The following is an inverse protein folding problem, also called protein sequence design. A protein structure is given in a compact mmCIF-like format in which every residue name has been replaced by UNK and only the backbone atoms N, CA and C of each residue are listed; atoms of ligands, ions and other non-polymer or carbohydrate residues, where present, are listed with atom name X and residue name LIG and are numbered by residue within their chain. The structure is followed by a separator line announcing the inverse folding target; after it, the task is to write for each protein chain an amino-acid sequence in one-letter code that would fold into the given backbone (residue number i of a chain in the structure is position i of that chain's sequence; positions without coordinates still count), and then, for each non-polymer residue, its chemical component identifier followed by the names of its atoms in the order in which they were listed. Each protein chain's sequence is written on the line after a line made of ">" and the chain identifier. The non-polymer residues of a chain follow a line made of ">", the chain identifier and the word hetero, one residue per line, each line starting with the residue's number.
data_IF_349066031488
#
_entry.id   IF_349066031488
#
_cell.length_a   1.000
_cell.length_b   1.000
_cell.length_c   1.000
_cell.angle_alpha   90.00
_cell.angle_beta   90.00
_cell.angle_gamma   90.00
#
_symmetry.space_group_name_H-M   'P 1'
#
loop_
_entity.id
_entity.type
_entity.pdbx_description
1 polymer ?
#
# COMPACT_ATOMS: atom_id res chain seq x y z
N UNK A 1 -8.15 17.47 -12.75
CA UNK A 1 -7.64 16.78 -12.97
C UNK A 1 -8.53 15.38 -13.10
N UNK A 2 -8.27 14.79 -13.88
CA UNK A 2 -9.00 13.41 -14.71
C UNK A 2 -9.01 12.68 -13.29
N UNK A 3 -10.32 12.28 -12.99
CA UNK A 3 -10.77 10.92 -12.13
C UNK A 3 -9.75 9.89 -12.47
N UNK A 4 -9.11 9.02 -12.23
CA UNK A 4 -8.92 7.60 -12.49
C UNK A 4 -10.04 6.91 -12.20
N UNK A 5 -10.72 6.31 -13.80
CA UNK A 5 -11.68 5.68 -12.90
C UNK A 5 -11.84 4.60 -12.34
N UNK A 6 -12.51 4.81 -11.69
CA UNK A 6 -12.77 3.90 -10.26
C UNK A 6 -13.16 2.59 -11.11
N UNK A 7 -12.86 1.51 -11.39
CA UNK A 7 -13.46 0.18 -11.34
C UNK A 7 -14.71 0.29 -11.01
N UNK A 8 -15.46 -0.12 -11.22
CA UNK A 8 -17.31 -0.76 -10.78
C UNK A 8 -17.08 -1.24 -9.34
N UNK A 9 -17.88 0.01 -9.02
CA UNK A 9 -18.26 -0.56 -7.21
C UNK A 9 -18.68 -1.94 -6.97
N UNK A 10 -18.36 -2.52 -7.94
CA UNK A 10 -18.35 -4.17 -7.10
C UNK A 10 -17.68 -4.48 -5.64
N UNK A 11 -18.52 -5.09 -4.77
CA UNK A 11 -18.45 -5.56 -3.56
C UNK A 11 -16.70 -6.42 -3.53
N UNK A 12 -16.08 -5.85 -3.13
CA UNK A 12 -14.97 -7.00 -2.75
C UNK A 12 -15.56 -8.35 -2.16
N UNK A 13 -15.24 -9.21 -2.41
CA UNK A 13 -15.51 -10.73 -1.70
C UNK A 13 -14.58 -11.98 -1.52
N UNK A 14 -14.33 -11.98 0.05
CA UNK A 14 -13.90 -13.60 0.15
C UNK A 14 -14.46 -14.30 0.98
N UNK A 15 -13.95 -15.41 1.00
CA UNK A 15 -14.09 -16.84 2.04
C UNK A 15 -12.91 -17.40 2.63
N UNK A 16 -13.03 -17.71 3.67
CA UNK A 16 -12.03 -18.25 4.68
C UNK A 16 -12.58 -19.70 4.95
N UNK A 17 -11.49 -20.91 4.51
CA UNK A 17 -11.88 -21.68 5.05
C UNK A 17 -10.87 -22.78 6.00
N UNK A 18 -11.31 -23.18 6.91
CA UNK A 18 -10.71 -23.76 8.10
C UNK A 18 -9.48 -24.90 7.49
N UNK A 19 -8.24 -24.75 7.68
CA UNK A 19 -7.66 -26.35 7.41
C UNK A 19 -7.46 -27.35 8.12
N UNK A 20 -6.99 -26.64 9.33
CA UNK A 20 -6.30 -27.53 10.17
C UNK A 20 -5.27 -26.01 11.13
N UNK A 21 -5.18 -26.68 12.50
CA UNK A 21 -4.74 -25.73 13.50
C UNK A 21 -5.47 -24.35 13.74
N UNK A 22 -4.57 -23.63 13.33
CA UNK A 22 -5.02 -22.04 12.89
C UNK A 22 -4.59 -21.62 11.90
N UNK A 23 -4.58 -22.36 10.97
CA UNK A 23 -4.54 -22.01 9.35
C UNK A 23 -5.50 -22.46 8.53
N UNK A 24 -5.98 -21.34 7.63
CA UNK A 24 -6.64 -21.23 6.70
C UNK A 24 -6.64 -21.11 5.26
N UNK A 25 -7.90 -21.31 4.05
CA UNK A 25 -7.32 -20.50 2.90
C UNK A 25 -8.44 -19.50 2.79
N UNK A 26 -7.64 -18.40 2.54
CA UNK A 26 -8.56 -17.07 1.61
C UNK A 26 -8.37 -17.35 0.26
N UNK A 27 -10.12 -17.31 -0.14
CA UNK A 27 -10.39 -17.24 -1.18
C UNK A 27 -11.44 -15.87 -1.90
N UNK A 28 -10.64 -15.33 -2.94
CA UNK A 28 -11.12 -13.94 -3.37
C UNK A 28 -12.60 -14.53 -4.24
N UNK A 29 -13.54 -13.67 -4.37
CA UNK A 29 -14.26 -13.90 -5.55
C UNK A 29 -14.03 -14.31 -6.86
N UNK A 30 -13.13 -13.53 -7.23
CA UNK A 30 -12.11 -13.83 -8.85
C UNK A 30 -11.54 -15.67 -8.55
N UNK A 31 -11.28 -15.82 -7.56
CA UNK A 31 -10.54 -17.55 -7.32
C UNK A 31 -9.27 -17.25 -7.16
N UNK A 32 -8.85 -16.60 -6.75
CA UNK A 32 -7.48 -15.86 -5.76
C UNK A 32 -7.31 -17.20 -4.45
N UNK A 33 -6.38 -17.58 -4.25
CA UNK A 33 -6.16 -18.54 -2.81
C UNK A 33 -5.14 -17.84 -2.25
N UNK A 34 -4.67 -17.86 -1.05
CA UNK A 34 -3.99 -17.38 -0.09
C UNK A 34 -3.95 -18.11 1.43
N UNK A 35 -2.82 -19.27 1.62
CA UNK A 35 -2.69 -19.66 2.73
C UNK A 35 -2.59 -18.48 3.83
N UNK A 36 -3.54 -18.55 4.85
CA UNK A 36 -3.28 -17.80 6.37
C UNK A 36 -3.86 -18.38 7.35
N UNK A 37 -3.18 -17.90 8.39
CA UNK A 37 -2.91 -17.75 9.63
C UNK A 37 -1.39 -17.65 10.80
N UNK A 38 -1.40 -18.13 11.53
CA UNK A 38 -0.67 -17.29 12.77
C UNK A 38 0.89 -18.60 13.11
N UNK A 39 0.86 -19.70 11.99
CA UNK A 39 1.45 -20.79 12.42
C UNK A 39 2.54 -20.88 11.04
N UNK A 40 3.57 -20.10 10.56
CA UNK A 40 3.77 -19.93 9.46
C UNK A 40 3.76 -19.00 8.27
N UNK A 41 2.30 -19.07 8.55
CA UNK A 41 1.78 -18.39 6.92
C UNK A 41 1.99 -16.88 6.97
N UNK A 42 0.74 -16.57 6.18
CA UNK A 42 0.62 -15.11 6.08
C UNK A 42 -0.35 -14.46 7.60
N UNK A 43 -0.49 -14.12 8.36
CA UNK A 43 -0.49 -13.48 9.38
C UNK A 43 -1.55 -12.66 8.87
N UNK A 44 -2.81 -12.38 9.56
CA UNK A 44 -3.90 -11.05 9.59
C UNK A 44 -3.08 -9.65 10.00
N UNK A 45 -2.12 -10.04 10.37
CA UNK A 45 -1.17 -8.28 10.55
C UNK A 45 -0.60 -8.21 9.45
N UNK A 46 0.11 -9.19 8.89
CA UNK A 46 0.95 -9.00 7.44
C UNK A 46 0.02 -8.72 6.70
N UNK A 47 -0.78 -9.28 6.90
CA UNK A 47 -2.05 -9.21 5.57
C UNK A 47 -2.64 -7.70 5.31
N UNK A 48 -2.88 -7.15 6.48
CA UNK A 48 -3.36 -5.54 6.48
C UNK A 48 -2.02 -4.94 6.45
N UNK A 49 -0.74 -4.96 6.31
CA UNK A 49 0.29 -4.41 6.28
C UNK A 49 0.36 -3.90 4.62
N UNK A 50 0.47 -5.24 4.34
CA UNK A 50 0.31 -5.57 2.48
C UNK A 50 -0.07 -4.74 2.06
N UNK A 51 -1.60 -4.81 2.72
CA UNK A 51 -2.36 -4.39 2.13
C UNK A 51 -2.38 -2.75 1.98
N UNK A 52 -2.42 -2.13 3.37
CA UNK A 52 -1.65 -0.53 3.46
C UNK A 52 -0.75 -0.35 2.54
N UNK A 53 0.94 -1.00 2.11
CA UNK A 53 1.60 -0.61 1.10
C UNK A 53 1.07 -0.50 -0.05
N UNK A 54 0.35 -1.87 -0.57
CA UNK A 54 0.30 -1.87 -1.76
C UNK A 54 -1.22 -1.15 -2.50
N UNK A 55 -2.05 -0.82 -1.81
CA UNK A 55 -2.97 0.32 -1.88
C UNK A 55 -2.04 1.88 -1.66
N UNK A 56 -1.68 2.14 -1.29
CA UNK A 56 -0.80 3.03 -1.13
C UNK A 56 -0.02 3.62 -2.81
N UNK A 57 1.05 2.16 -2.89
CA UNK A 57 1.97 1.93 -3.81
C UNK A 57 0.95 2.49 -5.39
N UNK A 58 -0.14 1.40 -5.54
CA UNK A 58 -1.20 1.28 -6.74
C UNK A 58 -1.00 2.97 -6.70
N UNK A 59 -2.00 3.43 -6.10
CA UNK A 59 -2.74 4.86 -5.87
C UNK A 59 -1.34 5.93 -6.39
N UNK A 60 -0.49 5.84 -5.73
CA UNK A 60 0.40 7.03 -6.50
C UNK A 60 1.40 6.68 -8.08
N UNK A 61 1.38 5.42 -7.94
CA UNK A 61 1.91 5.06 -9.32
C UNK A 61 1.00 5.36 -10.43
N UNK A 62 -0.19 5.13 -9.90
CA UNK A 62 -1.37 5.52 -10.81
C UNK A 62 -1.63 7.23 -11.35
N UNK A 63 -1.20 7.92 -9.94
CA UNK A 63 -1.58 9.33 -10.07
C UNK A 63 0.02 9.78 -10.73
N UNK A 64 1.01 9.24 -10.84
CA UNK A 64 2.56 9.36 -11.52
C UNK A 64 2.47 9.53 -12.65
N UNK A 65 1.42 7.85 -13.12
CA UNK A 65 1.41 7.67 -14.69
C UNK A 65 0.55 8.95 -15.25
N UNK A 66 -0.83 9.48 -14.49
CA UNK A 66 -1.43 10.22 -15.34
C UNK A 66 -1.09 12.06 -15.14
N UNK A 67 0.26 12.03 -14.48
CA UNK A 67 0.92 13.32 -14.34
C UNK A 67 1.83 12.70 -15.64
N UNK A 68 2.42 11.98 -16.46
CA UNK A 68 3.62 11.86 -17.12
C UNK A 68 4.82 11.42 -16.86
N UNK A 69 4.85 11.25 -15.33
CA UNK A 69 6.14 11.19 -14.21
C UNK A 69 6.57 9.55 -14.85
N UNK A 70 7.67 9.43 -15.24
CA UNK A 70 8.33 8.02 -15.39
C UNK A 70 8.84 7.45 -13.77
N UNK A 71 8.44 6.82 -13.42
CA UNK A 71 8.97 6.08 -12.14
C UNK A 71 9.79 4.83 -12.74
N UNK A 72 10.92 4.84 -12.10
CA UNK A 72 11.75 3.78 -12.04
C UNK A 72 12.07 2.64 -11.09
N UNK A 73 11.59 2.87 -10.29
CA UNK A 73 11.69 1.85 -9.16
C UNK A 73 10.88 2.21 -7.69
N UNK A 74 10.26 1.46 -7.83
CA UNK A 74 9.41 1.60 -5.94
C UNK A 74 9.66 0.37 -5.17
N UNK A 75 10.25 0.49 -3.69
CA UNK A 75 10.11 -0.22 -2.68
C UNK A 75 9.33 0.20 -1.58
N UNK A 76 8.50 -0.22 -0.75
CA UNK A 76 8.20 -0.05 0.63
C UNK A 76 8.69 -0.86 1.58
N UNK A 77 8.58 -0.64 3.32
CA UNK A 77 8.82 -1.35 4.28
C UNK A 77 7.78 -0.99 4.80
N UNK A 78 7.25 -1.72 5.97
CA UNK A 78 6.47 -1.33 6.84
C UNK A 78 6.12 -1.73 7.63
N UNK A 79 5.72 -1.47 9.15
CA UNK A 79 5.75 -1.97 10.03
C UNK A 79 4.57 -1.79 10.81
N UNK A 80 4.25 -2.57 11.51
CA UNK A 80 2.75 -2.55 12.62
C UNK A 80 2.95 -2.81 13.76
N UNK A 81 2.76 -1.67 14.35
CA UNK A 81 2.45 -1.94 16.33
C UNK A 81 1.73 -2.18 16.67
N UNK A 82 1.48 -3.34 17.25
CA UNK A 82 -0.28 -3.49 18.36
C UNK A 82 0.24 -3.32 19.38
N UNK A 83 -0.68 -2.82 19.78
CA UNK A 83 -0.35 -2.05 21.41
C UNK A 83 -0.47 -2.78 22.51
N UNK A 84 -0.14 -2.69 23.39
CA UNK A 84 -0.66 -4.54 24.73
C UNK A 84 -1.74 -3.74 25.38
N UNK A 85 -2.20 -2.81 25.05
CA UNK A 85 -3.93 -2.50 25.67
C UNK A 85 -4.79 -2.61 24.48
N UNK A 86 -5.43 -3.38 24.26
CA UNK A 86 -6.90 -4.21 23.64
C UNK A 86 -7.59 -2.90 23.50
N UNK A 87 -7.38 -1.52 23.99
CA UNK A 87 -8.38 -0.44 23.79
C UNK A 87 -7.46 0.68 23.15
N UNK A 88 -6.56 0.55 22.71
CA UNK A 88 -5.39 1.54 22.12
C UNK A 88 -5.73 0.93 20.51
N UNK A 89 -5.42 2.79 19.66
CA UNK A 89 -5.11 1.68 18.28
C UNK A 89 -4.03 1.39 18.16
N UNK A 90 -4.28 0.95 16.76
CA UNK A 90 -3.09 -0.14 15.85
C UNK A 90 -2.31 1.44 15.32
N UNK A 91 -0.53 1.25 15.28
CA UNK A 91 -0.01 1.99 14.42
C UNK A 91 0.46 1.84 13.60
N UNK A 92 0.57 2.26 12.06
CA UNK A 92 1.32 1.45 10.84
C UNK A 92 2.25 2.63 10.93
N UNK A 93 3.27 2.10 10.20
CA UNK A 93 4.54 3.48 9.45
C UNK A 93 4.65 2.73 8.43
N UNK A 94 4.84 3.32 7.05
CA UNK A 94 4.94 3.07 5.82
C UNK A 94 5.98 3.98 5.34
N UNK A 95 7.26 3.02 5.03
CA UNK A 95 8.71 3.74 4.53
C UNK A 95 8.78 3.61 3.47
N UNK A 96 8.34 4.24 1.73
CA UNK A 96 8.16 3.56 0.51
C UNK A 96 9.43 4.44 -0.02
N UNK A 97 10.22 4.10 -1.18
CA UNK A 97 10.96 4.50 -1.74
C UNK A 97 10.82 4.60 -3.19
N UNK A 98 11.05 5.62 -3.54
CA UNK A 98 10.33 5.94 -4.74
C UNK A 98 11.24 6.26 -6.01
N UNK A 99 11.75 5.61 -7.20
CA UNK A 99 13.26 6.55 -7.92
C UNK A 99 12.31 7.05 -9.24
N UNK A 100 12.33 8.12 -9.52
CA UNK A 100 12.04 8.82 -10.23
C UNK A 100 12.80 9.21 -11.83
N UNK A 101 12.97 9.53 -12.90
CA UNK A 101 13.89 9.55 -14.15
C UNK A 101 14.24 11.18 -13.91
N UNK A 102 13.54 11.76 -13.50
CA UNK A 102 13.70 13.60 -13.62
C UNK A 102 13.67 14.53 -12.03
N UNK A 103 15.03 14.95 -12.09
CA UNK A 103 14.91 15.92 -10.87
C UNK A 103 13.73 16.50 -10.31
N UNK A 104 13.04 17.40 -11.53
CA UNK A 104 11.92 18.26 -11.52
C UNK A 104 10.55 17.15 -11.09
N UNK A 105 10.86 16.10 -10.71
CA UNK A 105 9.41 15.19 -10.97
C UNK A 105 9.37 15.12 -9.17
N UNK A 106 10.63 15.27 -8.36
CA UNK A 106 10.87 14.75 -7.10
C UNK A 106 9.59 15.70 -6.37
N UNK A 107 9.35 16.75 -6.39
CA UNK A 107 8.39 17.48 -5.66
C UNK A 107 7.19 17.44 -6.28
N UNK A 108 6.73 16.82 -7.39
CA UNK A 108 5.48 16.44 -8.57
C UNK A 108 5.40 15.22 -7.47
N UNK A 109 6.27 14.11 -7.22
CA UNK A 109 5.77 12.93 -6.51
C UNK A 109 5.27 13.09 -5.06
N UNK A 110 5.93 14.15 -4.70
CA UNK A 110 5.98 14.35 -2.91
C UNK A 110 4.54 14.76 -3.10
N UNK A 111 3.78 15.89 -3.61
CA UNK A 111 2.63 16.62 -3.76
C UNK A 111 1.68 15.38 -4.10
N UNK A 112 1.58 14.56 -5.68
CA UNK A 112 1.12 13.06 -5.27
C UNK A 112 0.98 12.23 -4.57
N UNK A 113 2.07 12.19 -3.70
CA UNK A 113 2.15 11.50 -2.44
C UNK A 113 1.16 11.69 -1.42
N UNK A 114 0.69 13.01 -1.03
CA UNK A 114 -0.11 13.56 -0.18
C UNK A 114 -1.11 13.26 -0.67
N UNK A 115 -1.20 13.44 -1.87
CA UNK A 115 -3.04 13.05 -2.47
C UNK A 115 -3.04 11.32 -2.55
N UNK A 116 -2.31 10.82 -2.69
CA UNK A 116 -2.25 9.67 -2.44
C UNK A 116 -2.94 9.12 -1.43
N UNK A 117 -2.01 9.54 0.02
CA UNK A 117 -2.63 8.98 0.97
C UNK A 117 -4.14 9.33 1.46
N UNK A 118 -4.86 10.71 1.02
CA UNK A 118 -6.26 11.35 0.77
C UNK A 118 -7.14 9.70 -0.01
N UNK A 119 -6.79 9.56 -1.04
CA UNK A 119 -7.23 8.85 -2.21
C UNK A 119 -7.05 7.18 -1.88
N UNK A 120 -6.72 6.50 -1.18
CA UNK A 120 -6.25 5.17 -0.92
C UNK A 120 -7.18 4.36 0.46
N UNK A 121 -7.55 4.05 -0.25
CA UNK A 121 -8.83 2.96 0.53
C UNK A 121 -8.57 2.73 1.90
N UNK A 122 -6.94 1.73 1.95
CA UNK A 122 -7.15 1.37 2.92
C UNK A 122 -6.34 2.64 4.06
N UNK A 123 -5.33 3.57 3.43
CA UNK A 123 -5.08 4.70 4.31
C UNK A 123 -6.35 5.29 5.27
N UNK A 124 -7.21 5.66 4.38
CA UNK A 124 -8.43 6.07 4.84
C UNK A 124 -9.00 5.40 5.78
N UNK A 125 -9.07 4.00 6.13
CA UNK A 125 -9.71 2.92 7.07
C UNK A 125 -8.58 3.28 8.12
N UNK A 126 -7.71 3.27 7.70
CA UNK A 126 -6.29 3.29 8.72
C UNK A 126 -6.33 4.46 9.48
N UNK A 127 -7.07 5.65 9.05
CA UNK A 127 -6.60 6.74 9.48
C UNK A 127 -5.45 8.00 10.27
N UNK A 128 -5.69 8.43 11.20
CA UNK A 128 -4.44 8.82 11.98
C UNK A 128 -3.47 7.91 12.81
N UNK A 129 -3.36 6.77 12.63
CA UNK A 129 -2.81 5.67 12.93
C UNK A 129 -1.88 5.13 12.03
N UNK A 130 -1.86 5.41 10.44
CA UNK A 130 -1.30 5.63 9.72
C UNK A 130 0.33 6.86 9.48
N UNK A 131 1.04 6.48 9.44
CA UNK A 131 2.20 7.36 8.83
C UNK A 131 3.17 6.82 7.71
N UNK A 132 3.12 7.85 6.40
CA UNK A 132 3.67 7.83 5.62
C UNK A 132 5.04 8.08 5.32
N UNK A 133 6.36 7.72 5.38
CA UNK A 133 7.23 8.54 5.22
C UNK A 133 8.47 8.03 4.07
N UNK A 134 7.75 9.18 3.30
CA UNK A 134 8.33 8.69 1.76
C UNK A 134 9.37 9.36 1.68
N UNK A 135 10.48 8.29 0.59
CA UNK A 135 11.59 8.85 0.06
C UNK A 135 12.04 9.05 -1.45
N UNK A 136 11.97 9.91 -2.08
CA UNK A 136 11.94 10.92 -3.15
C UNK A 136 13.13 10.42 -3.74
N UNK A 137 13.92 9.76 -4.79
CA UNK A 137 15.05 9.61 -5.27
C UNK A 137 15.15 10.32 -7.08
N UNK A 138 16.13 10.84 -7.40
CA UNK A 138 16.21 11.23 -8.63
C UNK A 138 17.42 10.38 -9.14
N UNK A 139 17.50 9.83 -10.87
CA UNK A 139 18.55 9.07 -10.92
C UNK A 139 19.08 10.51 -11.37
N UNK A 140 20.55 10.81 -10.78
CA UNK A 140 21.46 11.59 -10.82
C UNK A 140 21.63 11.68 -12.39
N UNK A 141 21.76 13.10 -13.08
CA UNK A 141 21.80 13.50 -14.83
C UNK A 141 23.35 12.44 -14.67
N UNK A 142 23.50 12.16 -16.19
CA UNK A 142 24.86 11.56 -16.64
C UNK A 142 25.42 12.56 -16.53
N UNK A 143 26.77 12.71 -16.20
CA UNK A 143 27.86 13.78 -16.57
C UNK A 143 28.92 13.32 -17.79
N UNK A 144 28.23 13.14 -18.93
CA UNK A 144 28.82 13.40 -19.84
C UNK A 144 28.93 14.81 -20.77
#
# INVERSE_FOLDING_TARGET
>A
MPKVPRARALPFTTETVWNSGLVGTGVSGDGRSLTVGHEGEWSPEHLLLLAAESCFMSTLLSLARAEGIEVLGYVSSGQLHVPDDPHAALTVLLTPCIVVLADGDTERIRALARQAREESVVARTLGPGLTVALDVRAVPADPS
#
